data_IF_077702887230
#
_entry.id   IF_077702887230
#
_cell.length_a   1.000
_cell.length_b   1.000
_cell.length_c   1.000
_cell.angle_alpha   90.00
_cell.angle_beta   90.00
_cell.angle_gamma   90.00
#
_symmetry.space_group_name_H-M   'P 1'
#
loop_
_entity.id
_entity.type
_entity.pdbx_description
1 polymer ?
#
# COMPACT_ATOMS: atom_id res chain seq x y z
N UNK A 1 25.33 -9.86 24.10
CA UNK A 1 24.16 -9.36 23.76
C UNK A 1 23.25 -10.70 22.95
N UNK A 2 21.95 -10.74 23.98
CA UNK A 2 21.18 -12.14 24.08
C UNK A 2 20.38 -12.37 22.58
N UNK A 3 19.92 -13.35 22.05
CA UNK A 3 18.77 -13.26 21.05
C UNK A 3 18.08 -12.63 21.28
N UNK A 4 17.30 -12.35 22.46
CA UNK A 4 15.99 -11.68 22.80
C UNK A 4 16.00 -9.99 23.07
N UNK A 5 17.23 -9.90 23.24
CA UNK A 5 17.45 -8.46 23.50
C UNK A 5 17.55 -8.07 21.87
N UNK A 6 18.20 -8.88 20.96
CA UNK A 6 18.58 -8.49 19.55
C UNK A 6 16.88 -8.51 18.69
N UNK A 7 16.06 -9.15 19.31
CA UNK A 7 14.65 -9.32 18.81
C UNK A 7 13.93 -8.21 19.00
N UNK A 8 14.02 -7.79 20.55
CA UNK A 8 13.40 -6.70 20.94
C UNK A 8 14.07 -4.90 20.18
N UNK A 9 15.00 -5.19 20.04
CA UNK A 9 15.82 -3.92 19.22
C UNK A 9 15.12 -3.50 17.31
N UNK A 10 14.95 -4.83 16.96
CA UNK A 10 14.22 -5.13 16.00
C UNK A 10 13.10 -4.70 16.01
N UNK A 11 11.87 -5.09 16.72
CA UNK A 11 10.59 -5.05 16.91
C UNK A 11 10.62 -3.49 16.35
N UNK A 12 9.89 -3.32 14.87
CA UNK A 12 8.67 -3.00 14.49
C UNK A 12 7.27 -2.77 14.58
N UNK A 13 6.85 -1.48 14.53
CA UNK A 13 4.75 -1.85 14.55
C UNK A 13 4.97 -2.63 13.20
N UNK A 14 3.57 -3.15 12.75
CA UNK A 14 3.09 -3.74 11.50
C UNK A 14 2.02 -3.83 11.93
N UNK A 15 1.09 -3.99 10.25
CA UNK A 15 -0.01 -3.84 10.01
C UNK A 15 -0.10 -5.16 9.60
N UNK A 16 -1.50 -6.29 9.80
CA UNK A 16 -1.66 -7.26 9.49
C UNK A 16 -2.44 -6.99 8.20
N UNK A 17 -2.68 -7.39 7.48
CA UNK A 17 -3.75 -6.54 6.29
C UNK A 17 -4.50 -8.01 6.11
N UNK A 18 -5.57 -8.20 6.12
CA UNK A 18 -6.28 -9.83 6.17
C UNK A 18 -7.20 -9.45 4.42
N UNK A 19 -7.74 -9.92 3.63
CA UNK A 19 -8.47 -9.96 2.46
C UNK A 19 -9.81 -10.81 2.84
N UNK A 20 -11.02 -10.54 2.30
CA UNK A 20 -12.23 -11.46 1.98
C UNK A 20 -12.64 -11.27 3.31
N UNK A 21 -14.01 -11.91 3.16
CA UNK A 21 -14.72 -11.98 4.70
C UNK A 21 -16.02 -10.75 4.81
N UNK A 22 -15.94 -9.63 4.01
CA UNK A 22 -16.44 -8.51 3.91
C UNK A 22 -17.44 -8.37 2.39
N UNK A 23 -18.18 -7.54 2.45
CA UNK A 23 -18.84 -6.90 1.05
C UNK A 23 -18.00 -5.51 1.18
N UNK A 24 -17.46 -4.86 0.36
CA UNK A 24 -16.97 -3.54 0.01
C UNK A 24 -17.44 -2.99 -0.33
N UNK A 25 -17.52 -1.14 0.23
CA UNK A 25 -18.63 -0.47 -0.19
C UNK A 25 -18.30 0.40 -1.21
N UNK A 26 -16.84 0.37 -1.64
CA UNK A 26 -16.79 1.17 -3.13
C UNK A 26 -16.39 2.26 -3.09
N UNK A 27 -15.59 2.77 -1.53
CA UNK A 27 -15.60 4.26 -1.54
C UNK A 27 -14.13 4.06 -1.60
N UNK A 28 -13.60 5.78 -2.17
CA UNK A 28 -12.22 5.52 -1.82
C UNK A 28 -11.43 5.95 -0.34
N UNK A 29 -12.22 5.47 0.77
CA UNK A 29 -11.89 5.77 1.67
C UNK A 29 -11.67 4.10 2.00
N UNK A 30 -11.28 3.39 1.07
CA UNK A 30 -11.27 1.98 1.86
C UNK A 30 -9.84 1.42 0.90
N UNK A 31 -9.20 0.60 1.62
CA UNK A 31 -7.83 -0.18 1.01
C UNK A 31 -8.25 -1.56 0.15
N UNK A 32 -7.29 -1.72 -0.82
CA UNK A 32 -8.15 -2.88 -2.07
C UNK A 32 -6.76 -3.46 -2.38
N UNK A 33 -7.09 -4.82 -2.57
CA UNK A 33 -5.71 -5.69 -3.44
C UNK A 33 -6.40 -5.76 -4.72
N UNK A 34 -5.66 -5.85 -5.88
CA UNK A 34 -5.99 -5.78 -7.22
C UNK A 34 -6.86 -4.89 -7.74
N UNK A 35 -7.80 -4.30 -7.50
CA UNK A 35 -8.24 -3.21 -7.46
C UNK A 35 -8.01 -2.10 -7.33
N UNK A 36 -7.53 -0.70 -8.14
CA UNK A 36 -7.48 0.34 -7.76
C UNK A 36 -7.92 1.20 -9.26
N UNK A 37 -8.41 2.25 -8.81
CA UNK A 37 -9.18 3.10 -9.19
C UNK A 37 -9.19 4.65 -8.78
N UNK A 38 -8.57 5.14 -7.95
CA UNK A 38 -8.65 6.63 -7.70
C UNK A 38 -7.09 6.79 -8.30
N UNK A 39 -7.15 7.74 -9.45
CA UNK A 39 -6.23 8.40 -10.32
C UNK A 39 -6.71 9.73 -10.33
N UNK A 40 -6.17 11.08 -10.58
CA UNK A 40 -6.68 12.06 -11.70
C UNK A 40 -7.09 11.81 -12.99
N UNK A 41 -8.25 12.72 -13.31
CA UNK A 41 -8.25 12.20 -15.06
C UNK A 41 -7.52 12.54 -15.80
N UNK A 42 -6.14 13.33 -15.48
CA UNK A 42 -4.59 13.55 -16.20
C UNK A 42 -3.56 12.64 -15.96
N UNK A 43 -3.77 11.60 -15.14
CA UNK A 43 -2.94 10.59 -14.92
C UNK A 43 -2.89 9.70 -15.26
N UNK A 44 -1.56 9.20 -16.11
CA UNK A 44 -1.15 8.36 -16.40
C UNK A 44 -0.59 7.37 -15.85
N UNK A 45 -0.49 5.96 -15.73
CA UNK A 45 0.04 4.68 -14.93
C UNK A 45 1.57 5.63 -14.65
N UNK A 46 2.61 5.53 -13.54
CA UNK A 46 3.64 5.59 -13.81
C UNK A 46 4.23 4.69 -14.70
N UNK A 47 5.43 4.66 -15.34
CA UNK A 47 6.19 3.97 -15.93
C UNK A 47 7.66 3.74 -15.92
N UNK A 48 8.22 2.24 -15.85
CA UNK A 48 9.36 1.79 -15.13
C UNK A 48 10.36 3.08 -16.54
N UNK A 49 11.79 2.89 -16.13
CA UNK A 49 12.97 3.57 -16.97
C UNK A 49 13.04 3.13 -18.25
N UNK A 50 12.40 2.39 -18.71
CA UNK A 50 12.28 2.02 -19.80
C UNK A 50 10.64 2.54 -20.47
N UNK A 51 10.10 3.06 -19.99
CA UNK A 51 8.82 3.71 -20.01
C UNK A 51 7.55 2.91 -20.53
N UNK A 52 8.06 1.84 -19.71
CA UNK A 52 6.89 0.39 -19.99
C UNK A 52 5.45 0.68 -18.40
N UNK A 53 4.87 0.71 -18.93
CA UNK A 53 3.69 1.35 -17.85
C UNK A 53 3.80 -0.18 -16.80
N UNK A 54 3.57 0.70 -15.51
CA UNK A 54 3.20 -0.41 -14.19
C UNK A 54 2.11 -0.60 -13.76
N UNK A 55 2.04 -2.05 -13.36
CA UNK A 55 0.65 -2.07 -12.75
C UNK A 55 0.34 -2.30 -11.14
N UNK A 56 -0.77 -1.92 -10.80
CA UNK A 56 -0.74 -1.40 -9.62
C UNK A 56 -1.37 -3.02 -9.02
N UNK A 57 -0.74 -3.02 -8.11
CA UNK A 57 -0.95 -3.98 -6.86
C UNK A 57 -2.46 -3.92 -5.93
N UNK A 58 -2.38 -2.74 -5.42
CA UNK A 58 -2.92 -2.68 -4.33
C UNK A 58 -3.22 -1.14 -4.09
N UNK A 59 -4.48 -1.01 -3.44
CA UNK A 59 -4.66 0.69 -2.71
C UNK A 59 -5.00 0.37 -1.43
N UNK A 60 -3.81 1.06 -0.86
CA UNK A 60 -4.09 1.81 0.57
C UNK A 60 -4.48 2.72 1.10
N UNK A 61 -5.90 2.76 1.44
CA UNK A 61 -5.94 4.27 2.33
C UNK A 61 -5.14 4.22 3.91
N UNK A 62 -4.60 4.99 4.08
CA UNK A 62 -3.45 5.14 5.21
C UNK A 62 -3.79 5.56 6.60
N UNK A 63 -5.37 6.76 6.20
CA UNK A 63 -5.99 7.19 7.75
C UNK A 63 -7.17 5.69 8.59
N UNK A 64 -6.74 4.80 7.95
CA UNK A 64 -7.57 3.79 8.29
C UNK A 64 -6.38 2.70 8.90
N UNK A 65 -5.55 3.11 8.77
CA UNK A 65 -4.53 2.19 9.24
C UNK A 65 -3.91 2.07 10.47
N UNK A 66 -3.63 0.98 11.56
CA UNK A 66 -3.50 1.11 13.00
C UNK A 66 -2.44 2.06 13.34
N UNK A 67 -1.50 2.31 11.87
CA UNK A 67 0.00 2.71 12.15
C UNK A 67 0.11 2.80 11.31
N UNK A 68 1.13 4.36 11.01
CA UNK A 68 1.60 4.91 9.56
C UNK A 68 2.50 5.40 9.85
N UNK A 69 3.48 5.54 8.90
CA UNK A 69 4.80 5.37 8.80
C UNK A 69 4.65 7.35 8.68
N UNK A 70 6.32 8.19 9.70
CA UNK A 70 5.43 9.71 9.84
C UNK A 70 6.02 9.85 8.04
N UNK A 71 6.82 9.16 7.84
CA UNK A 71 6.87 9.94 6.18
C UNK A 71 6.01 9.96 5.24
N UNK A 72 5.03 9.92 5.40
CA UNK A 72 3.87 9.04 4.87
C UNK A 72 2.74 10.53 5.33
N UNK A 73 3.32 11.70 6.06
CA UNK A 73 2.28 12.10 6.87
C UNK A 73 1.51 12.90 5.40
N UNK A 74 -0.11 13.25 5.61
CA UNK A 74 -0.52 13.83 4.55
C UNK A 74 -0.73 13.16 3.39
N UNK A 75 0.03 11.89 3.20
CA UNK A 75 -0.41 11.02 1.67
C UNK A 75 -1.89 10.31 2.78
N UNK A 76 -3.15 9.94 1.77
CA UNK A 76 -4.16 9.73 2.07
C UNK A 76 -3.92 8.56 1.26
N UNK A 77 -3.94 8.08 -0.02
CA UNK A 77 -3.87 6.91 -0.50
C UNK A 77 -2.36 6.43 -1.27
N UNK A 78 -2.03 5.31 -0.87
CA UNK A 78 -0.72 4.69 -1.11
C UNK A 78 -0.93 3.76 -2.12
N UNK A 79 -0.35 3.93 -3.62
CA UNK A 79 -0.94 2.41 -4.75
C UNK A 79 0.92 2.01 -5.01
N UNK A 80 1.01 0.93 -4.44
CA UNK A 80 1.91 -0.17 -4.54
C UNK A 80 1.78 -0.18 -6.41
N UNK A 81 3.03 -0.20 -7.06
CA UNK A 81 2.94 -0.21 -8.49
C UNK A 81 4.31 -0.72 -8.94
N UNK A 82 4.54 -2.03 -9.77
CA UNK A 82 5.39 -2.90 -10.60
C UNK A 82 5.08 -3.70 -12.06
N UNK A 83 6.15 -4.36 -11.89
CA UNK A 83 6.44 -4.75 -13.28
C UNK A 83 5.66 -6.39 -13.45
N UNK A 84 5.86 -6.85 -14.15
CA UNK A 84 4.90 -8.11 -14.24
C UNK A 84 6.45 -9.12 -14.69
N UNK A 85 6.93 -9.40 -13.62
CA UNK A 85 8.33 -10.48 -13.66
C UNK A 85 6.91 -11.76 -14.92
N UNK A 86 7.34 -11.81 -15.91
CA UNK A 86 7.20 -12.63 -16.38
C UNK A 86 8.43 -13.92 -16.91
#
# INVERSE_FOLDING_TARGET
>A
MDIQEIKQRLARPAVKLIAGGFRPTGTDEESWLGKVFLFRPDEGLPANQAGQPLLPYAQFYLPALPVNNPLLAGVRVLTPVGCRSG
#
